data_IF_611559342618
#
_entry.id   IF_611559342618
#
_cell.length_a   1.000
_cell.length_b   1.000
_cell.length_c   1.000
_cell.angle_alpha   90.00
_cell.angle_beta   90.00
_cell.angle_gamma   90.00
#
_symmetry.space_group_name_H-M   'P 1'
#
loop_
_entity.id
_entity.type
_entity.pdbx_description
1 polymer ?
#
# COMPACT_ATOMS: atom_id res chain seq x y z
N UNK A 1 18.62 12.12 -11.67
CA UNK A 1 18.45 11.01 -11.40
C UNK A 1 16.89 10.51 -12.45
N UNK A 2 16.84 9.87 -13.44
CA UNK A 2 15.77 9.19 -14.40
C UNK A 2 15.32 8.46 -13.52
N UNK A 3 13.86 9.11 -13.31
CA UNK A 3 12.47 8.68 -12.48
C UNK A 3 12.01 7.21 -12.47
N UNK A 4 11.63 6.78 -11.50
CA UNK A 4 10.92 5.44 -11.27
C UNK A 4 9.77 5.19 -12.90
N UNK A 5 9.53 6.11 -12.94
CA UNK A 5 8.46 6.71 -13.94
C UNK A 5 8.98 5.49 -15.29
N UNK A 6 10.41 5.54 -15.78
CA UNK A 6 11.25 5.05 -16.39
C UNK A 6 10.84 3.85 -16.90
N UNK A 7 10.97 2.81 -15.52
CA UNK A 7 10.13 1.10 -15.68
C UNK A 7 8.96 1.18 -15.63
N UNK A 8 7.52 2.13 -15.42
CA UNK A 8 6.70 2.20 -16.47
C UNK A 8 6.81 2.01 -17.68
N UNK A 9 7.65 2.21 -18.48
CA UNK A 9 7.98 2.45 -19.62
C UNK A 9 8.66 1.30 -20.76
N UNK A 10 8.84 0.55 -19.37
CA UNK A 10 10.17 -0.60 -20.02
C UNK A 10 8.63 -1.67 -20.23
N UNK A 11 8.97 -2.82 -21.97
CA UNK A 11 8.08 -3.52 -22.11
C UNK A 11 7.79 -4.65 -20.60
N UNK A 12 6.45 -5.29 -21.08
CA UNK A 12 6.04 -5.99 -20.25
C UNK A 12 6.97 -6.80 -19.43
N UNK A 13 7.23 -7.93 -20.28
CA UNK A 13 8.71 -8.69 -19.92
C UNK A 13 9.96 -8.21 -19.25
N UNK A 14 10.37 -7.39 -19.70
CA UNK A 14 11.43 -6.47 -18.83
C UNK A 14 10.68 -6.07 -17.62
N UNK A 15 9.82 -5.42 -16.97
CA UNK A 15 9.22 -4.94 -16.10
C UNK A 15 8.92 -6.24 -15.07
N UNK A 16 8.57 -7.74 -15.54
CA UNK A 16 8.55 -8.98 -14.94
C UNK A 16 10.02 -9.01 -14.61
N UNK A 17 11.42 -9.05 -15.13
CA UNK A 17 12.46 -9.21 -14.76
C UNK A 17 13.01 -8.52 -14.18
N UNK A 18 12.91 -7.11 -13.64
CA UNK A 18 13.59 -5.85 -13.20
C UNK A 18 12.65 -6.37 -12.01
N UNK A 19 11.32 -6.79 -11.53
CA UNK A 19 10.62 -6.83 -10.77
C UNK A 19 11.08 -8.12 -10.13
N UNK A 20 11.23 -8.98 -10.62
CA UNK A 20 11.98 -10.85 -10.15
C UNK A 20 13.36 -9.97 -9.12
N UNK A 21 14.06 -9.29 -10.09
CA UNK A 21 15.48 -8.96 -9.09
C UNK A 21 15.31 -8.02 -7.77
N UNK A 22 14.34 -7.12 -8.26
CA UNK A 22 13.82 -6.36 -6.66
C UNK A 22 13.35 -7.35 -5.08
N UNK A 23 12.76 -8.38 -6.01
CA UNK A 23 12.41 -9.44 -5.09
C UNK A 23 14.09 -10.39 -4.31
N UNK A 24 14.59 -10.50 -5.24
CA UNK A 24 15.62 -11.35 -4.81
C UNK A 24 16.61 -10.56 -4.00
N UNK A 25 16.34 -9.40 -4.08
CA UNK A 25 17.29 -8.06 -3.79
C UNK A 25 16.74 -7.94 -2.05
N UNK A 26 15.17 -7.91 -1.89
CA UNK A 26 14.56 -7.64 -0.82
C UNK A 26 14.90 -8.92 -0.34
N UNK A 27 14.79 -10.22 -0.63
CA UNK A 27 14.99 -11.54 0.01
C UNK A 27 16.72 -11.53 0.72
N UNK A 28 17.61 -10.90 -0.04
CA UNK A 28 19.21 -10.46 0.14
C UNK A 28 20.22 -11.05 -0.34
N UNK A 29 19.88 -12.28 -1.46
CA UNK A 29 20.59 -12.96 -2.25
C UNK A 29 20.22 -12.90 -3.65
N UNK A 30 20.80 -12.38 -4.63
CA UNK A 30 20.49 -11.95 -6.19
C UNK A 30 21.21 -12.46 -6.93
N UNK A 31 21.19 -13.60 -7.73
CA UNK A 31 21.97 -14.31 -8.52
C UNK A 31 21.59 -14.07 -9.93
N UNK A 32 22.48 -14.09 -10.85
CA UNK A 32 22.49 -13.85 -12.27
C UNK A 32 23.46 -14.27 -13.17
N UNK A 33 23.38 -15.51 -14.02
CA UNK A 33 24.36 -16.11 -15.02
C UNK A 33 24.25 -15.10 -16.28
N UNK A 34 25.22 -14.43 -16.46
CA UNK A 34 25.53 -13.85 -17.86
C UNK A 34 25.82 -15.32 -18.49
N UNK A 35 25.33 -14.78 -19.83
CA UNK A 35 25.56 -15.57 -21.17
C UNK A 35 27.09 -15.90 -21.77
N UNK A 36 27.96 -14.89 -20.88
CA UNK A 36 29.17 -15.43 -20.70
C UNK A 36 30.00 -15.84 -20.11
N UNK A 37 29.59 -17.00 -19.43
CA UNK A 37 29.63 -17.82 -18.81
C UNK A 37 30.63 -17.68 -17.28
N UNK A 38 30.06 -16.17 -17.28
CA UNK A 38 30.24 -15.41 -15.46
C UNK A 38 28.98 -15.27 -14.93
N UNK A 39 28.93 -15.97 -13.45
CA UNK A 39 27.66 -15.89 -12.93
C UNK A 39 27.75 -14.47 -12.10
N UNK A 40 26.93 -13.46 -12.00
CA UNK A 40 27.15 -12.34 -11.34
C UNK A 40 26.02 -12.58 -9.55
N UNK A 41 26.96 -12.59 -8.65
CA UNK A 41 26.06 -12.81 -7.50
C UNK A 41 26.09 -11.62 -6.32
N UNK A 42 25.05 -11.59 -5.63
CA UNK A 42 24.96 -10.23 -4.83
C UNK A 42 24.44 -10.29 -3.68
N UNK A 43 24.88 -10.36 -2.18
CA UNK A 43 24.24 -10.40 -1.01
C UNK A 43 24.29 -9.20 -0.11
N UNK A 44 23.12 -8.27 0.21
CA UNK A 44 22.63 -7.45 1.23
C UNK A 44 21.52 -7.35 1.67
N UNK A 45 21.63 -6.02 1.62
CA UNK A 45 20.44 -5.58 1.91
C UNK A 45 20.52 -4.03 0.99
N UNK A 46 19.34 -3.80 0.48
CA UNK A 46 18.87 -2.93 -0.68
C UNK A 46 17.53 -2.70 -0.23
N UNK A 47 17.32 -1.15 0.44
CA UNK A 47 15.94 -0.51 0.04
C UNK A 47 15.63 0.51 -0.94
N UNK A 48 14.38 0.17 -1.70
CA UNK A 48 14.03 1.42 -2.72
C UNK A 48 12.96 2.37 -2.31
N UNK A 49 12.93 3.73 -1.97
CA UNK A 49 12.17 4.13 -2.41
C UNK A 49 12.16 5.30 -3.23
N UNK A 50 11.13 4.81 -4.15
CA UNK A 50 10.66 5.27 -5.03
C UNK A 50 9.36 6.47 -5.23
N UNK A 51 9.20 7.82 -5.69
CA UNK A 51 8.40 8.47 -6.02
C UNK A 51 7.87 8.38 -7.53
N UNK A 52 6.44 7.74 -7.78
CA UNK A 52 5.52 7.44 -8.76
C UNK A 52 4.67 7.95 -9.23
N UNK A 53 3.75 8.81 -9.94
CA UNK A 53 2.78 9.07 -10.80
C UNK A 53 1.34 7.55 -9.87
N UNK A 54 -0.11 7.99 -9.76
CA UNK A 54 -0.74 7.38 -9.31
C UNK A 54 -0.91 5.98 -10.42
N UNK A 55 0.12 6.01 -11.80
CA UNK A 55 -0.45 5.10 -12.86
C UNK A 55 0.55 3.88 -12.68
N UNK A 56 1.14 4.21 -11.62
CA UNK A 56 2.01 2.83 -11.08
C UNK A 56 1.25 1.76 -10.54
N UNK A 57 0.32 2.40 -9.60
CA UNK A 57 -1.03 1.35 -9.41
C UNK A 57 -1.82 0.19 -10.55
N UNK A 58 -1.70 1.06 -11.64
CA UNK A 58 -2.13 0.04 -13.30
C UNK A 58 -1.28 -1.00 -13.49
N UNK A 59 -0.05 -0.53 -13.43
CA UNK A 59 1.09 -1.33 -13.76
C UNK A 59 1.91 -2.89 -12.58
N UNK A 60 0.85 -2.27 -11.33
CA UNK A 60 1.41 -3.37 -10.53
C UNK A 60 0.45 -3.88 -10.16
N UNK A 61 -1.07 -3.57 -10.26
CA UNK A 61 -1.85 -4.44 -10.82
C UNK A 61 -1.68 -6.17 -10.89
N UNK A 62 -0.94 -6.47 -11.92
CA UNK A 62 -0.60 -6.85 -12.78
C UNK A 62 0.50 -7.97 -11.75
N UNK A 63 1.31 -7.46 -10.66
CA UNK A 63 2.48 -7.88 -10.02
C UNK A 63 1.78 -8.22 -8.65
N UNK A 64 0.80 -8.28 -8.04
CA UNK A 64 0.03 -8.53 -6.94
C UNK A 64 0.39 -9.72 -6.86
N UNK A 65 -0.17 -10.61 -7.74
CA UNK A 65 0.18 -12.42 -7.36
C UNK A 65 1.12 -12.80 -6.86
N UNK A 66 2.58 -12.34 -7.23
CA UNK A 66 3.85 -12.82 -6.80
C UNK A 66 4.41 -12.13 -5.41
N UNK A 67 3.25 -11.78 -4.49
CA UNK A 67 3.71 -11.54 -3.68
C UNK A 67 4.34 -9.92 -3.27
N UNK A 68 3.54 -9.21 -3.13
CA UNK A 68 3.52 -7.42 -3.33
C UNK A 68 4.64 -7.23 -2.07
N UNK A 69 5.75 -7.16 -2.25
CA UNK A 69 6.60 -6.58 -0.75
C UNK A 69 7.18 -5.02 -0.66
N UNK A 70 6.02 -3.84 -1.30
CA UNK A 70 5.73 -2.47 -1.43
C UNK A 70 4.94 -2.15 -0.58
N UNK A 71 4.75 -1.17 0.13
CA UNK A 71 4.30 -0.75 0.56
C UNK A 71 3.85 0.74 0.03
N UNK A 72 2.81 1.62 -0.26
CA UNK A 72 2.52 2.59 -0.93
C UNK A 72 2.36 3.74 0.38
N UNK A 73 2.50 4.54 -0.08
CA UNK A 73 2.10 6.19 1.18
C UNK A 73 1.71 7.13 -0.11
N UNK A 74 -0.13 6.99 -0.36
CA UNK A 74 -0.47 7.98 -1.18
C UNK A 74 0.12 9.38 -0.73
N UNK A 75 0.74 10.29 -1.40
CA UNK A 75 0.87 11.98 -1.57
C UNK A 75 -0.50 12.60 -1.51
N UNK A 76 -1.12 13.36 -0.28
CA UNK A 76 -2.07 14.19 -0.30
C UNK A 76 -1.52 15.59 -0.37
N UNK A 77 -1.91 16.15 -1.84
CA UNK A 77 -1.28 17.74 -1.80
C UNK A 77 -2.61 18.20 -1.11
N UNK A 78 -2.00 19.34 0.12
CA UNK A 78 -2.52 20.24 0.84
C UNK A 78 -3.53 21.08 -0.45
N UNK A 79 -4.16 22.31 -0.41
CA UNK A 79 -4.98 23.43 -0.28
C UNK A 79 -4.00 23.88 -1.48
N UNK A 80 -4.18 23.71 -3.13
CA UNK A 80 -3.68 23.57 -4.29
C UNK A 80 -3.48 25.50 -4.47
N UNK A 81 -4.24 26.24 -3.95
CA UNK A 81 -3.69 27.89 -4.30
C UNK A 81 -2.69 28.25 -3.32
N UNK A 82 -2.98 27.30 -2.23
CA UNK A 82 -1.42 27.95 -0.99
C UNK A 82 -0.41 26.79 -1.11
N UNK A 83 -0.61 26.07 -1.73
CA UNK A 83 0.82 25.70 -2.12
C UNK A 83 1.38 26.23 -3.61
N UNK A 84 0.70 26.35 -4.54
CA UNK A 84 1.49 27.72 -5.51
C UNK A 84 1.67 29.09 -4.86
N UNK A 85 1.26 29.76 -4.08
CA UNK A 85 1.55 30.80 -3.51
C UNK A 85 2.76 30.61 -2.80
N UNK A 86 3.09 29.39 -1.80
CA UNK A 86 4.03 29.34 -1.50
C UNK A 86 5.52 28.78 -2.20
N UNK A 87 5.60 28.31 -3.61
CA UNK A 87 6.02 27.75 -4.60
C UNK A 87 6.70 29.13 -5.02
N UNK A 88 6.19 30.01 -5.38
CA UNK A 88 6.39 31.45 -5.73
C UNK A 88 7.02 31.80 -4.81
N UNK A 89 6.59 31.98 -3.90
CA UNK A 89 7.73 32.85 -2.71
C UNK A 89 8.97 32.19 -2.22
N UNK A 90 9.19 30.86 -2.59
CA UNK A 90 10.07 30.23 -2.37
C UNK A 90 11.31 30.34 -3.30
N UNK A 91 10.56 30.96 -4.85
CA UNK A 91 12.03 30.89 -5.89
C UNK A 91 13.35 31.49 -5.38
N UNK A 92 13.28 32.12 -4.65
CA UNK A 92 14.78 33.07 -4.41
C UNK A 92 15.51 32.27 -2.72
N UNK A 93 14.55 31.40 -2.13
CA UNK A 93 15.23 31.05 -1.44
C UNK A 93 15.75 28.98 -1.33
N UNK A 94 15.74 28.46 -2.68
CA UNK A 94 15.73 27.55 -2.59
C UNK A 94 16.81 27.23 -2.35
N UNK A 95 17.90 27.80 -2.63
CA UNK A 95 19.32 27.16 -1.76
C UNK A 95 19.23 27.19 -0.34
N UNK A 96 19.12 28.16 0.28
CA UNK A 96 18.86 28.36 1.34
C UNK A 96 18.05 27.51 2.04
N UNK A 97 17.10 26.95 1.59
CA UNK A 97 15.45 26.18 2.16
C UNK A 97 16.67 24.63 2.21
N UNK A 98 17.32 24.39 1.06
CA UNK A 98 18.01 22.78 0.87
C UNK A 98 19.00 22.82 1.54
N UNK A 99 20.15 23.75 1.93
CA UNK A 99 21.32 23.67 2.54
C UNK A 99 20.65 23.75 3.91
N UNK A 100 19.81 24.16 5.06
CA UNK A 100 18.91 23.86 5.80
C UNK A 100 18.35 22.67 6.04
N UNK A 101 17.47 22.20 4.98
CA UNK A 101 17.21 20.26 5.07
C UNK A 101 18.36 19.86 5.17
N UNK A 102 19.01 20.10 4.62
CA UNK A 102 20.28 19.16 4.53
C UNK A 102 20.68 18.86 6.00
N UNK A 103 21.56 20.21 6.40
CA UNK A 103 21.91 20.16 8.50
C UNK A 103 20.48 19.65 8.94
N UNK A 104 19.87 20.10 9.06
CA UNK A 104 18.43 19.27 10.10
C UNK A 104 18.30 18.04 9.75
N UNK A 105 18.56 17.55 8.83
CA UNK A 105 18.27 15.93 8.44
C UNK A 105 19.62 15.09 9.05
N UNK A 106 20.99 15.65 8.69
CA UNK A 106 22.05 15.12 8.72
C UNK A 106 21.95 15.42 10.60
N UNK A 107 21.30 16.39 11.21
CA UNK A 107 21.52 16.48 12.24
C UNK A 107 20.56 15.60 12.88
N UNK A 108 19.31 15.33 12.54
CA UNK A 108 18.59 14.68 13.10
C UNK A 108 18.66 13.03 12.96
N UNK A 109 19.44 12.33 11.60
CA UNK A 109 19.77 10.52 11.76
C UNK A 109 21.52 10.37 12.30
N UNK A 110 22.17 11.34 12.71
CA UNK A 110 23.18 11.66 13.18
C UNK A 110 23.17 10.89 14.45
N UNK A 111 22.32 10.77 15.48
CA UNK A 111 22.40 9.80 16.42
C UNK A 111 22.36 8.41 16.24
N UNK A 112 21.72 8.00 14.93
CA UNK A 112 21.05 6.74 14.72
C UNK A 112 19.79 6.32 15.31
N UNK A 113 19.62 4.81 14.60
CA UNK A 113 18.54 4.25 15.36
C UNK A 113 18.48 4.04 16.76
N UNK A 114 18.28 3.75 18.02
CA UNK A 114 18.27 3.62 19.22
C UNK A 114 18.57 2.25 19.22
N UNK A 115 19.49 1.15 19.74
CA UNK A 115 18.85 -0.18 20.04
C UNK A 115 18.89 -0.09 21.54
N UNK A 116 17.89 -1.53 22.62
CA UNK A 116 17.17 -2.33 21.89
C UNK A 116 15.99 -1.60 20.91
N UNK A 117 15.28 -2.28 19.58
CA UNK A 117 14.18 -1.54 19.37
C UNK A 117 13.31 -1.28 20.51
N UNK A 118 12.44 -0.02 19.77
CA UNK A 118 10.87 -0.08 20.81
C UNK A 118 10.12 -1.04 21.11
N UNK A 119 9.68 -1.59 22.51
CA UNK A 119 8.86 -2.46 22.52
C UNK A 119 7.58 -2.42 21.68
N UNK A 120 7.05 -3.75 21.30
CA UNK A 120 5.53 -3.83 20.78
C UNK A 120 4.65 -4.64 21.93
N UNK A 121 3.97 -3.27 22.13
CA UNK A 121 2.62 -3.77 23.37
C UNK A 121 1.96 -5.06 22.66
N UNK A 122 1.51 -5.69 23.51
CA UNK A 122 -0.01 -7.02 22.92
C UNK A 122 -0.75 -6.09 21.92
N UNK A 123 -1.68 -4.80 22.51
CA UNK A 123 -2.48 -4.43 21.63
C UNK A 123 -2.01 -3.66 20.83
N UNK A 124 -0.71 -3.33 20.83
CA UNK A 124 -0.07 -3.08 19.50
C UNK A 124 -0.27 -4.03 18.30
N UNK A 125 0.65 -5.27 18.95
CA UNK A 125 0.29 -6.33 18.11
C UNK A 125 -0.99 -6.88 17.48
N UNK A 126 -2.14 -7.13 18.07
CA UNK A 126 -2.75 -7.49 17.84
C UNK A 126 -3.75 -6.27 16.39
N UNK A 127 -3.32 -5.00 17.12
CA UNK A 127 -3.88 -3.89 15.81
C UNK A 127 -2.87 -3.98 14.82
N UNK A 128 -1.70 -4.35 14.67
CA UNK A 128 -0.94 -4.40 13.27
C UNK A 128 -1.27 -5.37 12.37
N UNK A 129 -1.50 -6.90 13.54
CA UNK A 129 -2.26 -8.36 12.62
C UNK A 129 -3.58 -7.90 12.28
N UNK A 130 -4.60 -7.31 12.74
CA UNK A 130 -5.75 -7.13 12.23
C UNK A 130 -5.60 -6.00 10.99
N UNK A 131 -4.84 -5.19 10.90
CA UNK A 131 -4.67 -4.63 9.67
C UNK A 131 -4.27 -5.03 8.44
N UNK A 132 -3.40 -6.36 8.82
CA UNK A 132 -2.53 -6.81 8.19
C UNK A 132 -3.47 -7.53 7.46
N UNK A 133 -4.19 -8.21 8.19
CA UNK A 133 -5.52 -9.11 7.60
C UNK A 133 -6.16 -8.63 6.24
N UNK A 134 -6.85 -7.41 7.17
CA UNK A 134 -7.88 -6.31 6.25
C UNK A 134 -7.33 -6.13 4.99
N UNK A 135 -6.09 -5.62 5.30
CA UNK A 135 -5.57 -5.32 3.64
C UNK A 135 -5.04 -6.69 2.73
N UNK A 136 -4.82 -7.42 2.95
CA UNK A 136 -4.73 -8.78 2.53
C UNK A 136 -5.81 -9.15 1.86
N UNK A 137 -7.29 -9.06 2.35
CA UNK A 137 -8.42 -9.21 1.77
C UNK A 137 -8.70 -8.15 0.99
N UNK A 138 -8.17 -6.75 1.01
CA UNK A 138 -8.52 -5.99 0.49
C UNK A 138 -7.78 -5.87 -0.79
N UNK A 139 -6.63 -6.72 -0.90
CA UNK A 139 -5.60 -6.40 -1.91
C UNK A 139 -5.84 -7.43 -2.61
N UNK A 140 -6.67 -9.18 -2.40
CA UNK A 140 -6.60 -9.79 -2.91
C UNK A 140 -7.28 -10.02 -4.46
N UNK A 141 -6.23 -10.75 -5.44
CA UNK A 141 -6.58 -10.56 -6.63
C UNK A 141 -7.60 -11.55 -6.94
N UNK A 142 -8.25 -10.92 -7.77
CA UNK A 142 -9.54 -11.66 -8.76
C UNK A 142 -9.25 -11.94 -10.21
N UNK A 143 -8.99 -13.54 -10.50
CA UNK A 143 -8.88 -13.72 -12.18
C UNK A 143 -10.42 -13.51 -12.99
N UNK A 144 -10.19 -12.86 -13.82
CA UNK A 144 -11.50 -12.19 -14.90
C UNK A 144 -11.01 -13.22 -16.37
N UNK A 145 -12.41 -13.50 -17.17
CA UNK A 145 -12.33 -13.99 -18.39
C UNK A 145 -11.83 -12.09 -18.89
N UNK A 146 -11.14 -12.22 -19.80
CA UNK A 146 -11.06 -10.68 -21.04
C UNK A 146 -12.48 -10.55 -21.89
N UNK A 147 -12.53 -11.55 -22.05
CA UNK A 147 -14.25 -11.26 -23.07
C UNK A 147 -14.84 -10.86 -22.27
N UNK A 148 -15.58 -11.72 -21.98
CA UNK A 148 -16.97 -12.05 -20.80
C UNK A 148 -17.00 -10.53 -19.34
N UNK A 149 -15.59 -10.90 -18.73
CA UNK A 149 -15.29 -10.24 -17.72
C UNK A 149 -16.02 -10.66 -16.61
N UNK A 150 -16.62 -12.38 -16.46
CA UNK A 150 -16.80 -13.00 -15.53
C UNK A 150 -15.97 -13.58 -14.52
N UNK A 151 -16.14 -13.68 -13.67
CA UNK A 151 -15.34 -14.23 -12.37
C UNK A 151 -14.45 -15.38 -12.83
N UNK A 152 -13.17 -15.85 -12.61
CA UNK A 152 -13.23 -17.60 -13.14
C UNK A 152 -12.90 -18.25 -11.92
N UNK A 153 -12.14 -17.27 -11.38
CA UNK A 153 -11.34 -17.78 -10.00
C UNK A 153 -11.08 -16.68 -8.99
N UNK A 154 -10.38 -17.24 -8.07
CA UNK A 154 -10.54 -16.68 -7.01
C UNK A 154 -8.97 -16.61 -6.45
N UNK A 155 -7.76 -16.23 -5.89
CA UNK A 155 -6.34 -16.53 -5.10
C UNK A 155 -6.75 -16.22 -3.61
N UNK A 156 -6.34 -16.99 -2.85
CA UNK A 156 -6.79 -17.00 -1.57
C UNK A 156 -6.08 -15.86 -1.25
N UNK A 157 -6.42 -14.82 -0.14
CA UNK A 157 -6.15 -13.80 0.31
C UNK A 157 -4.47 -14.01 0.88
N UNK A 158 -3.94 -12.90 0.21
CA UNK A 158 -2.28 -12.94 1.15
C UNK A 158 -1.90 -13.23 2.58
N UNK A 159 -1.74 -14.15 2.85
CA UNK A 159 -1.69 -14.12 4.82
C UNK A 159 -0.84 -13.27 5.03
N UNK A 160 -1.16 -12.55 6.20
CA UNK A 160 -0.62 -11.35 6.86
C UNK A 160 0.83 -11.30 7.11
N UNK A 161 1.72 -12.66 7.30
CA UNK A 161 3.17 -12.06 7.57
C UNK A 161 4.37 -11.21 7.39
N UNK A 162 3.88 -11.08 6.16
CA UNK A 162 4.81 -9.87 5.41
C UNK A 162 4.25 -8.45 5.87
N UNK A 163 3.11 -8.23 5.34
CA UNK A 163 2.39 -6.93 6.37
C UNK A 163 3.07 -6.79 7.34
N UNK A 164 2.60 -7.38 8.21
CA UNK A 164 2.97 -7.59 9.49
C UNK A 164 3.94 -7.18 10.11
N UNK A 165 4.99 -7.92 9.28
CA UNK A 165 6.65 -8.07 9.89
C UNK A 165 7.01 -6.18 9.08
N UNK A 166 5.77 -6.05 8.00
CA UNK A 166 6.86 -4.17 7.65
C UNK A 166 5.83 -3.39 8.13
N UNK A 167 4.87 -3.59 9.16
CA UNK A 167 3.89 -3.01 9.75
C UNK A 167 5.05 -2.72 11.08
N UNK A 168 5.16 -3.82 11.95
CA UNK A 168 5.77 -4.03 12.89
C UNK A 168 6.56 -2.89 12.56
N UNK A 169 8.11 -3.42 11.68
CA UNK A 169 9.27 -2.62 11.75
C UNK A 169 9.20 -0.92 11.47
N UNK A 170 7.73 -0.04 11.01
CA UNK A 170 7.56 0.55 10.69
C UNK A 170 7.36 1.58 12.29
N UNK A 171 6.93 0.99 12.84
CA UNK A 171 6.45 1.13 14.35
C UNK A 171 7.20 1.33 14.89
N UNK A 172 8.51 0.56 15.20
CA UNK A 172 8.81 0.39 15.77
C UNK A 172 10.26 1.19 15.34
N UNK A 173 10.85 1.79 14.04
CA UNK A 173 11.54 2.47 13.52
C UNK A 173 11.15 4.16 13.86
N UNK A 174 9.79 4.23 13.82
CA UNK A 174 8.87 5.53 13.64
C UNK A 174 9.26 5.60 15.65
N UNK A 175 8.92 4.57 16.23
CA UNK A 175 9.41 4.94 17.43
C UNK A 175 10.95 5.06 18.09
N UNK A 176 11.29 4.03 17.93
CA UNK A 176 13.02 4.77 18.09
C UNK A 176 13.67 6.14 17.64
N UNK A 177 13.06 6.89 16.37
CA UNK A 177 13.61 7.54 15.52
C UNK A 177 13.38 8.74 16.61
N UNK A 178 12.45 8.76 17.29
CA UNK A 178 11.99 9.68 18.36
C UNK A 178 12.00 9.68 19.60
N UNK A 179 13.33 8.70 19.88
CA UNK A 179 14.00 8.12 21.05
C UNK A 179 12.82 7.57 22.21
N UNK A 180 11.79 6.79 21.65
CA UNK A 180 10.70 6.64 22.35
C UNK A 180 10.72 4.42 22.46
N UNK A 181 10.81 3.91 23.97
CA UNK A 181 10.99 2.95 24.00
C UNK A 181 9.98 1.96 23.83
N UNK A 182 8.45 2.63 23.71
CA UNK A 182 7.46 1.63 23.60
C UNK A 182 6.86 2.58 22.32
N UNK A 183 6.33 1.45 21.55
CA UNK A 183 5.00 2.43 20.37
C UNK A 183 3.81 2.47 20.91
N UNK A 184 3.75 3.72 20.55
CA UNK A 184 2.12 4.66 20.82
C UNK A 184 1.48 4.39 19.80
N UNK A 185 0.18 5.13 20.06
CA UNK A 185 -0.28 5.68 19.43
C UNK A 185 -0.46 6.29 17.39
N UNK A 186 0.75 7.07 17.84
CA UNK A 186 1.13 8.19 16.93
C UNK A 186 1.73 6.94 15.68
N UNK A 187 2.67 6.03 16.07
CA UNK A 187 3.10 5.20 15.26
C UNK A 187 2.03 3.84 14.67
N UNK A 188 0.69 3.77 15.33
CA UNK A 188 -0.10 3.27 14.92
C UNK A 188 -0.82 3.59 14.03
N UNK A 189 -1.00 4.91 14.11
CA UNK A 189 -1.63 5.87 12.95
C UNK A 189 -0.37 5.79 11.92
N UNK A 190 0.44 5.80 11.92
CA UNK A 190 1.27 5.34 10.80
C UNK A 190 1.18 4.33 10.19
N UNK A 191 1.09 3.22 10.81
CA UNK A 191 1.02 1.90 10.12
C UNK A 191 -0.29 1.81 9.71
N UNK A 192 -1.68 2.23 10.03
CA UNK A 192 -2.65 2.64 9.68
C UNK A 192 -3.29 3.13 8.35
N UNK A 193 -1.91 4.44 8.62
CA UNK A 193 -2.13 5.10 6.95
C UNK A 193 -1.39 4.43 6.01
N UNK A 194 -0.20 3.78 6.03
CA UNK A 194 0.50 2.85 5.63
C UNK A 194 -0.04 1.79 4.98
N UNK A 195 -0.88 1.04 5.61
CA UNK A 195 -2.07 -0.03 5.09
C UNK A 195 -2.96 0.17 4.23
N UNK A 196 -3.40 1.44 4.39
CA UNK A 196 -4.82 1.87 4.24
C UNK A 196 -4.27 2.13 2.53
N UNK A 197 -3.51 3.05 2.55
CA UNK A 197 -3.10 3.77 1.16
C UNK A 197 -2.33 2.55 0.56
N UNK A 198 -2.03 1.43 0.46
CA UNK A 198 -1.61 -0.01 -0.19
C UNK A 198 -2.59 -0.72 -0.63
N UNK A 199 -3.99 -0.43 -0.30
CA UNK A 199 -4.91 -0.89 -1.12
C UNK A 199 -5.45 -0.45 -1.93
N UNK A 200 -5.89 -0.93 -2.84
CA UNK A 200 -6.21 -0.72 -4.32
C UNK A 200 -7.40 0.86 -4.29
N UNK A 201 -7.20 2.09 -4.74
CA UNK A 201 -8.05 3.23 -4.42
C UNK A 201 -9.85 3.00 -4.70
N UNK A 202 -9.97 2.43 -5.36
CA UNK A 202 -11.14 1.89 -5.89
C UNK A 202 -12.16 1.22 -4.73
N UNK A 203 -11.59 -0.15 -3.72
CA UNK A 203 -11.41 -0.75 -2.97
C UNK A 203 -11.76 -0.20 -2.02
N UNK A 204 -10.85 0.74 -1.84
CA UNK A 204 -10.24 1.82 -0.51
C UNK A 204 -11.75 2.53 -0.42
N UNK A 205 -11.99 3.31 -1.43
CA UNK A 205 -13.47 3.87 -1.34
C UNK A 205 -14.70 3.08 -1.20
N UNK A 206 -14.86 2.00 -1.48
CA UNK A 206 -15.60 1.57 -1.31
C UNK A 206 -15.96 1.02 0.53
N UNK A 207 -14.93 0.70 0.45
CA UNK A 207 -14.18 0.06 2.47
C UNK A 207 -15.20 1.25 3.32
N UNK A 208 -14.54 2.57 3.15
CA UNK A 208 -14.51 3.82 3.11
C UNK A 208 -16.05 4.01 3.39
N UNK A 209 -16.67 4.26 2.90
CA UNK A 209 -18.17 4.33 2.69
C UNK A 209 -18.94 3.45 3.14
N UNK A 210 -18.37 2.63 3.50
CA UNK A 210 -19.36 1.26 4.38
C UNK A 210 -18.94 1.53 5.59
N UNK A 211 -17.54 1.57 5.79
CA UNK A 211 -17.21 1.64 7.22
C UNK A 211 -17.86 3.36 7.95
N UNK A 212 -17.85 4.62 7.34
CA UNK A 212 -18.49 5.39 7.93
C UNK A 212 -19.93 5.62 7.81
N UNK A 213 -20.74 4.69 6.73
CA UNK A 213 -22.42 4.97 6.76
C UNK A 213 -22.75 3.47 7.13
N UNK A 214 -22.08 2.38 7.14
CA UNK A 214 -23.24 1.02 7.56
C UNK A 214 -23.19 0.44 5.95
N UNK A 215 -24.02 -0.54 6.44
CA UNK A 215 -24.78 -1.37 4.64
C UNK A 215 -25.32 -0.23 4.28
N UNK A 216 -24.77 -0.17 2.89
CA UNK A 216 -25.38 0.76 1.73
C UNK A 216 -25.74 -0.10 0.41
N UNK A 217 -26.89 0.64 0.27
CA UNK A 217 -27.35 0.42 -1.44
C UNK A 217 -26.64 0.60 -2.31
N UNK A 218 -26.41 0.00 -3.59
CA UNK A 218 -25.48 0.00 -5.06
C UNK A 218 -26.13 2.03 -5.39
N UNK A 219 -26.90 2.49 -4.82
CA UNK A 219 -27.39 3.88 -5.08
C UNK A 219 -26.48 5.29 -4.70
N UNK A 220 -25.89 4.78 -3.19
CA UNK A 220 -25.59 5.21 -2.13
C UNK A 220 -24.31 5.05 -2.26
N UNK A 221 -23.74 4.10 -2.30
CA UNK A 221 -22.31 3.46 -2.91
C UNK A 221 -22.25 4.05 -4.21
N UNK A 222 -22.67 4.68 -5.50
CA UNK A 222 -22.25 5.39 -6.28
C UNK A 222 -22.28 6.96 -5.92
N UNK A 223 -22.93 7.32 -5.00
CA UNK A 223 -22.99 8.82 -4.35
C UNK A 223 -21.81 8.86 -3.91
N UNK A 224 -21.08 7.86 -2.81
CA UNK A 224 -20.18 7.78 -1.91
C UNK A 224 -19.19 7.95 -2.22
N UNK A 225 -18.76 6.96 -3.36
CA UNK A 225 -17.68 6.74 -4.24
C UNK A 225 -16.87 7.10 -5.28
N UNK A 226 -17.93 7.80 -5.93
CA UNK A 226 -18.25 8.72 -7.17
C UNK A 226 -17.57 7.72 -8.44
N UNK A 227 -17.50 6.47 -8.03
CA UNK A 227 -17.44 5.49 -9.34
C UNK A 227 -18.44 5.25 -10.39
N UNK A 228 -18.45 4.98 -11.29
CA UNK A 228 -19.54 5.13 -12.49
C UNK A 228 -19.76 3.63 -12.01
N UNK A 229 -21.23 3.61 -12.65
CA UNK A 229 -21.51 2.16 -12.60
C UNK A 229 -20.75 0.55 -13.10
N UNK A 230 -20.14 1.07 -14.21
CA UNK A 230 -19.62 -0.01 -14.65
C UNK A 230 -18.20 -0.63 -13.48
N UNK A 231 -17.83 0.42 -12.83
CA UNK A 231 -16.60 0.34 -11.86
C UNK A 231 -17.39 -0.43 -10.49
N UNK A 232 -18.17 0.08 -10.22
CA UNK A 232 -18.76 -0.11 -9.03
C UNK A 232 -18.97 -1.77 -8.55
N UNK A 233 -19.72 -2.26 -10.02
CA UNK A 233 -20.34 -3.32 -10.37
C UNK A 233 -19.10 -4.00 -10.43
N UNK A 234 -18.09 -3.89 -11.00
CA UNK A 234 -17.11 -4.62 -10.95
C UNK A 234 -16.38 -4.72 -10.12
N UNK A 235 -15.95 -3.76 -8.66
CA UNK A 235 -15.40 -4.16 -7.72
C UNK A 235 -16.25 -5.11 -6.37
N UNK A 236 -17.47 -4.07 -6.48
CA UNK A 236 -18.26 -5.43 -5.71
C UNK A 236 -18.47 -6.69 -5.71
N UNK A 237 -18.55 -7.21 -7.31
CA UNK A 237 -18.83 -8.91 -7.56
C UNK A 237 -17.04 -9.18 -7.03
N UNK A 238 -15.87 -8.18 -7.39
CA UNK A 238 -14.67 -8.92 -6.83
C UNK A 238 -14.84 -9.17 -5.61
N UNK A 239 -15.39 -8.00 -4.39
CA UNK A 239 -15.29 -8.09 -3.06
C UNK A 239 -16.19 -8.46 -2.82
N UNK A 240 -17.21 -9.40 -2.90
CA UNK A 240 -17.61 -10.26 -2.65
C UNK A 240 -17.47 -11.68 -2.69
N UNK A 241 -16.34 -11.34 -4.13
CA UNK A 241 -15.82 -13.18 -4.14
C UNK A 241 -14.80 -13.22 -3.71
N UNK A 242 -13.88 -12.55 -3.26
CA UNK A 242 -12.91 -12.21 -2.03
C UNK A 242 -13.35 -11.97 -0.36
N UNK A 243 -14.48 -12.71 -0.16
CA UNK A 243 -15.23 -12.63 1.36
C UNK A 243 -15.25 -11.34 1.75
N UNK A 244 -14.80 -9.99 1.51
CA UNK A 244 -14.94 -8.89 1.73
C UNK A 244 -15.98 -8.61 2.14
N UNK A 245 -16.97 -8.50 0.93
CA UNK A 245 -18.63 -7.89 1.64
C UNK A 245 -19.67 -8.84 0.89
N UNK A 246 -20.88 -8.73 1.74
CA UNK A 246 -21.81 -9.67 1.53
C UNK A 246 -23.22 -8.91 0.75
N UNK A 247 -23.41 -9.41 0.20
CA UNK A 247 -25.15 -8.76 -0.84
C UNK A 247 -26.13 -9.44 0.33
N UNK A 248 -26.86 -8.80 0.80
CA UNK A 248 -28.78 -9.15 1.09
C UNK A 248 -29.43 -8.59 0.30
N UNK A 249 -30.44 -9.20 -0.38
CA UNK A 249 -31.39 -8.93 -1.21
C UNK A 249 -32.53 -7.95 -0.22
N UNK A 250 -32.61 -7.13 0.50
CA UNK A 250 -33.83 -6.67 0.71
C UNK A 250 -35.06 -5.96 -0.10
N UNK A 251 -35.91 -6.55 -0.04
CA UNK A 251 -37.09 -6.73 -1.12
C UNK A 251 -35.94 -6.56 -2.66
N UNK A 252 -36.63 -4.83 -3.60
CA UNK A 252 -35.90 -5.46 -4.94
C UNK A 252 -34.59 -4.28 -4.72
N UNK A 253 -34.07 -4.00 -3.62
CA UNK A 253 -32.76 -3.30 -3.66
C UNK A 253 -31.85 -4.69 -2.68
N UNK A 254 -30.61 -4.99 -3.44
CA UNK A 254 -29.69 -5.48 -3.00
C UNK A 254 -28.49 -4.51 -2.00
N UNK A 255 -28.63 -5.00 -0.68
CA UNK A 255 -27.63 -4.04 0.12
C UNK A 255 -25.98 -4.55 0.42
N UNK A 256 -25.19 -4.37 0.34
CA UNK A 256 -23.72 -4.84 0.64
C UNK A 256 -23.28 -4.28 2.30
N UNK A 257 -22.89 -4.85 2.43
CA UNK A 257 -22.32 -4.78 4.42
C UNK A 257 -20.91 -5.76 4.44
N UNK A 258 -20.40 -5.27 5.35
CA UNK A 258 -18.75 -6.23 5.24
C UNK A 258 -19.11 -7.75 5.84
N UNK A 259 -19.17 -8.73 5.17
CA UNK A 259 -18.77 -10.22 5.73
C UNK A 259 -18.49 -10.47 7.01
N UNK A 260 -19.29 -11.51 7.50
CA UNK A 260 -18.47 -11.97 9.42
C UNK A 260 -17.47 -12.30 8.66
N UNK A 261 -16.81 -12.74 8.33
CA UNK A 261 -14.97 -13.25 8.12
C UNK A 261 -14.77 -12.09 7.95
N UNK A 262 -14.83 -10.93 7.36
CA UNK A 262 -13.61 -9.14 7.00
C UNK A 262 -14.18 -8.82 8.40
N UNK A 263 -15.23 -8.38 8.85
CA UNK A 263 -15.17 -8.01 10.25
C UNK A 263 -14.50 -8.00 11.26
N UNK A 264 -14.47 -9.55 11.69
CA UNK A 264 -12.86 -9.90 12.30
C UNK A 264 -12.00 -9.16 12.42
N UNK A 265 -11.33 -8.74 11.38
CA UNK A 265 -10.20 -7.49 10.87
C UNK A 265 -10.52 -6.27 10.49
N UNK A 266 -11.64 -5.73 11.35
CA UNK A 266 -11.53 -4.19 11.04
C UNK A 266 -11.23 -3.45 12.51
N UNK A 267 -10.74 -2.75 12.32
CA UNK A 267 -9.55 -1.88 13.56
C UNK A 267 -10.76 -1.60 14.38
#
# INVERSE_FOLDING_TARGET
FKDFTTFLSLRPDDRTTVSSHLREMYDGFFQRDTGAGKTLSWRGKATVIAAVTPAIERAWAVHRDLGERFISVRWRSGPRLAAAGRAIGQRAKQADIREELQRLTKAFLSPGIPKPEASLPQTANDTISRLSCMVGYLRAHVIRDTYHRDIIDTVEAEGPGRLVQILDSLCRAHAALFGRESISSADLGLAHRVALDSVPVQRLRIYQALSQKGPLGYVDLTIQTGLSNSSLTYHLEEMVAVDVLTMEKGGDKGIHRFSDTFKEFLP
#
